data_IF_537943642966
#
_entry.id   IF_537943642966
#
_cell.length_a   1.000
_cell.length_b   1.000
_cell.length_c   1.000
_cell.angle_alpha   90.00
_cell.angle_beta   90.00
_cell.angle_gamma   90.00
#
_symmetry.space_group_name_H-M   'P 1'
#
loop_
_entity.id
_entity.type
_entity.pdbx_description
1 polymer ?
#
# COMPACT_ATOMS: atom_id res chain seq x y z
N UNK A 1 -8.92 2.59 -12.10
CA UNK A 1 -7.87 2.05 -12.50
C UNK A 1 -6.76 1.79 -11.71
N UNK A 2 -6.40 3.19 -11.08
CA UNK A 2 -4.81 2.82 -10.05
C UNK A 2 -5.14 2.12 -9.04
N UNK A 3 -6.62 2.20 -8.24
CA UNK A 3 -6.28 1.43 -7.58
C UNK A 3 -6.18 -0.38 -7.42
N UNK A 4 -7.20 -0.64 -8.69
CA UNK A 4 -7.00 -2.34 -9.10
C UNK A 4 -5.72 -2.75 -9.68
N UNK A 5 -4.70 -1.70 -10.23
CA UNK A 5 -3.41 -1.95 -10.82
C UNK A 5 -2.73 -1.99 -9.27
N UNK A 6 -2.70 -1.26 -8.65
CA UNK A 6 -2.20 -1.24 -6.72
C UNK A 6 -2.39 -2.98 -6.39
N UNK A 7 -3.90 -2.99 -6.14
CA UNK A 7 -4.42 -4.29 -5.94
C UNK A 7 -3.81 -5.37 -6.55
N UNK A 8 -3.97 -5.31 -8.00
CA UNK A 8 -3.27 -6.42 -8.75
C UNK A 8 -1.29 -6.62 -8.54
N UNK A 9 -1.15 -5.74 -8.05
CA UNK A 9 0.72 -5.42 -8.21
C UNK A 9 0.50 -6.13 -6.45
N UNK A 10 -0.12 -5.60 -5.56
CA UNK A 10 0.06 -6.66 -4.16
C UNK A 10 -0.39 -7.96 -4.17
N UNK A 11 -1.13 -8.46 -5.03
CA UNK A 11 -1.75 -10.00 -5.40
C UNK A 11 -0.65 -10.74 -6.35
N UNK A 12 -0.06 -10.25 -7.02
CA UNK A 12 1.00 -10.41 -7.50
C UNK A 12 2.02 -10.38 -6.88
N UNK A 13 2.38 -9.71 -6.00
CA UNK A 13 3.22 -9.91 -5.22
C UNK A 13 3.27 -10.99 -4.23
N UNK A 14 1.58 -10.74 -3.42
CA UNK A 14 1.58 -11.88 -2.50
C UNK A 14 1.78 -13.33 -3.06
N UNK A 15 1.42 -13.44 -4.59
CA UNK A 15 1.66 -14.73 -5.34
C UNK A 15 2.76 -15.29 -5.87
N UNK A 16 3.41 -14.26 -5.97
CA UNK A 16 4.95 -14.63 -6.63
C UNK A 16 5.76 -14.93 -5.17
N UNK A 17 5.79 -13.82 -3.83
CA UNK A 17 6.40 -14.23 -2.93
C UNK A 17 5.92 -15.79 -2.18
N UNK A 18 4.71 -16.13 -2.55
CA UNK A 18 4.03 -17.52 -2.62
C UNK A 18 4.64 -18.70 -3.15
N UNK A 19 4.97 -18.20 -4.78
CA UNK A 19 5.27 -19.53 -5.54
C UNK A 19 6.30 -19.66 -5.98
N UNK A 20 7.21 -18.32 -6.32
CA UNK A 20 8.81 -18.57 -6.41
C UNK A 20 9.77 -18.74 -5.40
N UNK A 21 9.05 -18.96 -3.64
CA UNK A 21 9.53 -18.92 -2.39
C UNK A 21 9.28 -20.41 -2.22
N UNK A 22 8.27 -21.43 -2.77
CA UNK A 22 8.76 -22.90 -2.57
C UNK A 22 10.35 -23.62 -3.33
N UNK A 23 10.56 -22.99 -3.97
CA UNK A 23 12.20 -23.15 -4.55
C UNK A 23 13.10 -22.61 -3.97
N UNK A 24 13.05 -21.18 -3.60
CA UNK A 24 13.95 -20.70 -3.03
C UNK A 24 13.92 -20.63 -1.09
N UNK A 25 12.52 -20.68 -1.03
CA UNK A 25 12.99 -21.02 0.36
C UNK A 25 13.06 -22.39 1.25
N UNK A 26 13.23 -23.30 -0.03
CA UNK A 26 14.03 -24.66 0.63
C UNK A 26 15.76 -24.18 0.41
N UNK A 27 16.07 -23.16 -0.19
CA UNK A 27 17.07 -22.58 -0.68
C UNK A 27 18.02 -22.04 0.06
N UNK A 28 16.74 -20.94 0.86
CA UNK A 28 17.20 -20.05 1.51
C UNK A 28 16.61 -20.14 3.36
N UNK A 29 15.98 -21.17 3.55
CA UNK A 29 15.82 -21.43 4.94
C UNK A 29 17.30 -22.45 5.37
N UNK A 30 18.06 -22.32 4.39
CA UNK A 30 19.94 -22.64 4.76
C UNK A 30 20.40 -21.38 5.23
N UNK A 31 19.44 -19.72 4.69
CA UNK A 31 20.58 -19.15 4.93
C UNK A 31 19.67 -18.04 6.61
N UNK A 32 18.49 -18.25 6.34
CA UNK A 32 18.00 -17.84 7.95
C UNK A 32 17.09 -16.49 7.52
N UNK A 33 16.03 -16.42 6.86
CA UNK A 33 15.56 -15.26 6.67
C UNK A 33 13.62 -15.85 7.56
N UNK A 34 13.34 -14.77 8.06
CA UNK A 34 12.80 -14.81 9.40
C UNK A 34 11.04 -14.08 8.44
N UNK A 35 10.23 -15.03 9.36
CA UNK A 35 8.61 -14.28 9.05
C UNK A 35 8.63 -13.27 9.33
N UNK A 36 9.39 -12.17 10.24
CA UNK A 36 8.93 -11.19 11.08
C UNK A 36 9.61 -10.26 9.85
N UNK A 37 10.83 -11.05 8.82
CA UNK A 37 11.28 -9.69 7.70
C UNK A 37 10.48 -9.98 6.44
N UNK A 38 9.96 -10.92 6.37
CA UNK A 38 8.68 -11.03 5.29
C UNK A 38 7.76 -10.53 5.36
N UNK A 39 7.41 -10.17 6.45
CA UNK A 39 6.08 -9.01 7.58
C UNK A 39 6.48 -7.74 7.34
N UNK A 40 7.80 -7.53 7.74
CA UNK A 40 7.82 -6.16 7.50
C UNK A 40 8.47 -5.66 5.98
N UNK A 41 8.60 -6.24 4.81
CA UNK A 41 9.03 -5.99 3.46
C UNK A 41 7.77 -5.83 3.20
N UNK A 42 6.60 -6.53 3.22
CA UNK A 42 5.65 -6.62 2.28
C UNK A 42 4.45 -5.66 3.09
N UNK A 43 4.90 -5.10 4.53
CA UNK A 43 4.48 -3.53 4.97
C UNK A 43 5.23 -2.33 4.48
N UNK A 44 6.16 -2.24 3.89
CA UNK A 44 6.61 -1.26 3.25
C UNK A 44 6.38 -1.27 1.95
N UNK A 45 6.40 -2.36 1.51
CA UNK A 45 5.59 -2.27 0.00
C UNK A 45 4.05 -1.67 -0.09
N UNK A 46 3.31 -2.29 0.68
CA UNK A 46 1.79 -1.78 0.62
C UNK A 46 1.60 -0.68 1.00
N UNK A 47 3.14 0.24 2.27
CA UNK A 47 3.02 1.58 2.59
C UNK A 47 2.88 2.28 1.28
N UNK A 48 4.23 1.87 0.64
CA UNK A 48 4.16 3.05 -0.57
C UNK A 48 3.57 2.95 -1.76
N UNK A 49 3.07 1.70 -2.18
CA UNK A 49 1.46 1.38 -3.17
C UNK A 49 0.43 2.54 -2.41
N UNK A 50 0.29 2.62 -1.32
CA UNK A 50 -1.06 3.13 -1.09
C UNK A 50 -0.64 4.74 -0.77
N UNK A 51 0.75 5.36 0.00
CA UNK A 51 0.65 6.30 0.54
C UNK A 51 1.72 7.32 -0.80
N UNK A 52 2.45 6.53 -1.96
CA UNK A 52 2.96 7.70 -2.72
C UNK A 52 2.13 7.97 -3.52
N UNK A 53 1.10 7.75 -3.93
CA UNK A 53 0.29 8.13 -5.15
C UNK A 53 -0.91 8.96 -4.26
N UNK A 54 -1.27 8.94 -3.47
CA UNK A 54 -2.06 9.52 -2.43
C UNK A 54 -0.81 11.25 -1.98
N UNK A 55 0.25 11.11 -1.77
CA UNK A 55 0.89 12.53 -1.53
C UNK A 55 0.95 13.10 -3.12
N UNK A 56 1.03 12.59 -3.79
CA UNK A 56 1.55 12.73 -5.30
C UNK A 56 0.47 13.81 -5.65
N UNK A 57 -0.78 13.19 -5.69
CA UNK A 57 -2.07 13.69 -5.94
C UNK A 57 -2.32 14.45 -4.75
N UNK A 58 -2.26 14.84 -3.91
CA UNK A 58 -2.26 15.58 -3.21
C UNK A 58 -1.71 17.09 -3.82
N UNK A 59 -0.27 16.82 -3.88
CA UNK A 59 0.48 18.06 -3.81
C UNK A 59 0.11 18.35 -5.71
N UNK A 60 0.04 17.89 -6.33
CA UNK A 60 -0.81 18.31 -7.73
C UNK A 60 -2.33 18.84 -7.38
N UNK A 61 -3.42 18.60 -6.95
CA UNK A 61 -4.28 19.13 -6.75
C UNK A 61 -4.02 20.63 -6.00
N UNK A 62 -3.13 20.44 -4.81
CA UNK A 62 -2.79 21.75 -4.12
C UNK A 62 -2.42 22.75 -5.02
N UNK A 63 -1.46 22.38 -5.54
CA UNK A 63 -0.67 22.92 -7.20
C UNK A 63 -1.73 23.96 -8.16
N UNK A 64 -2.33 22.84 -8.56
CA UNK A 64 -3.60 23.53 -9.16
C UNK A 64 -4.57 24.18 -8.40
N UNK A 65 -5.09 23.72 -7.56
CA UNK A 65 -6.04 24.78 -6.89
C UNK A 65 -5.03 26.48 -6.74
N UNK A 66 -4.41 26.20 -6.26
CA UNK A 66 -3.61 28.02 -6.08
C UNK A 66 -3.05 28.18 -7.25
N UNK A 67 -3.03 27.86 -8.58
CA UNK A 67 -3.21 28.40 -10.20
C UNK A 67 -4.87 28.48 -10.47
N UNK A 68 -5.99 28.00 -9.93
CA UNK A 68 -7.07 28.35 -10.25
C UNK A 68 -7.68 29.31 -9.67
N UNK A 69 -7.51 29.73 -8.32
CA UNK A 69 -7.81 30.38 -7.52
C UNK A 69 -6.80 31.57 -7.85
N UNK A 70 -5.59 31.72 -8.61
CA UNK A 70 -5.64 33.16 -9.22
C UNK A 70 -6.26 33.67 -10.23
N UNK A 71 -7.01 32.48 -11.25
CA UNK A 71 -7.54 32.90 -12.17
C UNK A 71 -8.82 33.81 -11.93
N UNK A 72 -10.05 32.50 -10.66
CA UNK A 72 -11.41 32.80 -10.68
C UNK A 72 -11.43 33.72 -9.35
N UNK A 73 -10.40 34.34 -8.72
CA UNK A 73 -10.36 34.93 -7.38
C UNK A 73 -11.19 34.32 -6.44
N UNK A 74 -11.43 32.85 -5.91
CA UNK A 74 -12.42 32.35 -5.25
C UNK A 74 -11.22 31.41 -4.56
N UNK A 75 -11.19 31.64 -3.09
CA UNK A 75 -10.46 30.79 -2.44
C UNK A 75 -10.86 29.28 -2.14
N UNK A 76 -10.22 27.96 -2.98
CA UNK A 76 -10.72 26.86 -2.83
C UNK A 76 -9.79 26.09 -2.02
N UNK A 77 -9.04 26.53 -1.05
CA UNK A 77 -7.80 26.43 -0.04
C UNK A 77 -8.30 25.37 1.09
N UNK A 78 -9.77 25.78 1.20
CA UNK A 78 -10.43 24.89 2.90
C UNK A 78 -11.46 24.20 2.45
N UNK A 79 -11.38 23.91 0.94
CA UNK A 79 -12.60 22.80 0.64
C UNK A 79 -11.69 21.84 0.03
N UNK A 80 -10.52 22.34 -0.85
CA UNK A 80 -9.68 21.18 -0.93
C UNK A 80 -8.84 20.68 0.26
N UNK A 81 -8.74 21.43 1.26
CA UNK A 81 -8.19 20.63 2.29
C UNK A 81 -8.79 19.73 3.02
N UNK A 82 -10.07 19.95 3.06
CA UNK A 82 -11.34 19.16 3.72
C UNK A 82 -11.35 17.58 2.75
N UNK A 83 -11.35 17.80 1.81
CA UNK A 83 -11.51 16.94 0.66
C UNK A 83 -10.21 15.97 0.65
N UNK A 84 -9.18 16.65 1.04
CA UNK A 84 -7.53 15.82 1.08
C UNK A 84 -7.73 14.83 2.31
N UNK A 85 -7.74 15.91 3.81
CA UNK A 85 -8.28 15.41 5.03
C UNK A 85 -9.34 14.39 5.17
N UNK A 86 -10.61 14.22 4.07
CA UNK A 86 -11.13 13.34 4.14
C UNK A 86 -10.69 11.49 3.44
N UNK A 87 -9.89 11.71 2.69
CA UNK A 87 -9.56 11.05 1.55
C UNK A 87 -8.28 10.40 2.12
N UNK A 88 -7.32 11.44 2.42
CA UNK A 88 -6.29 10.43 3.52
C UNK A 88 -6.86 10.08 4.70
N UNK A 89 -7.43 10.39 5.82
CA UNK A 89 -8.31 8.85 6.84
C UNK A 89 -8.79 8.07 6.16
N UNK A 90 -9.60 7.69 5.03
CA UNK A 90 -10.16 6.89 4.40
C UNK A 90 -8.92 5.86 3.72
N UNK A 91 -7.94 6.62 2.68
CA UNK A 91 -6.57 5.76 2.67
C UNK A 91 -6.05 5.35 3.83
N UNK A 92 -5.76 5.85 4.77
CA UNK A 92 -5.13 5.12 6.62
C UNK A 92 -5.79 4.05 7.06
N UNK A 93 -7.03 4.21 6.70
CA UNK A 93 -8.33 2.88 7.37
C UNK A 93 -8.17 1.81 5.96
N UNK A 94 -8.18 1.91 4.77
CA UNK A 94 -8.31 1.16 4.17
C UNK A 94 -6.75 0.64 4.03
N UNK A 95 -5.67 0.78 4.25
CA UNK A 95 -4.16 0.76 4.74
C UNK A 95 -4.11 -0.47 5.71
N UNK A 96 -4.64 0.07 6.47
CA UNK A 96 -4.55 -0.82 8.21
C UNK A 96 -5.42 -2.30 7.53
N UNK A 97 -6.71 -1.95 7.24
CA UNK A 97 -7.52 -3.10 6.80
C UNK A 97 -6.94 -4.39 5.85
N UNK A 98 -6.17 -3.63 4.45
CA UNK A 98 -5.78 -4.95 4.04
C UNK A 98 -4.01 -4.94 4.05
N UNK A 99 -3.31 -4.58 5.22
CA UNK A 99 -2.71 -4.90 5.86
C UNK A 99 -3.17 -6.09 6.64
N UNK A 100 -3.63 -5.69 7.64
CA UNK A 100 -4.29 -7.15 8.15
C UNK A 100 -4.86 -8.39 7.52
N UNK A 101 -5.44 -8.42 6.40
CA UNK A 101 -5.74 -9.21 5.31
C UNK A 101 -4.47 -9.82 5.38
N UNK A 102 -3.64 -9.52 4.79
CA UNK A 102 -2.42 -9.51 4.03
C UNK A 102 -1.59 -10.05 5.20
N UNK A 103 -1.34 -9.59 6.29
CA UNK A 103 -0.31 -10.24 7.08
C UNK A 103 -1.05 -11.89 7.96
N UNK A 104 -2.84 -11.96 8.11
CA UNK A 104 -3.27 -13.40 8.36
C UNK A 104 -2.79 -14.15 6.87
N UNK A 105 -3.33 -13.90 5.99
CA UNK A 105 -2.75 -14.84 4.56
C UNK A 105 -1.93 -15.52 4.98
N UNK A 106 -0.42 -14.17 4.93
CA UNK A 106 0.65 -14.32 5.33
C UNK A 106 1.37 -15.84 6.37
N UNK A 107 0.62 -15.73 7.29
CA UNK A 107 0.88 -16.26 8.85
C UNK A 107 0.01 -17.23 8.66
N UNK A 108 -0.95 -17.92 7.79
CA UNK A 108 -1.74 -18.99 7.17
C UNK A 108 -1.03 -20.04 6.49
N UNK A 109 -0.39 -19.49 5.38
CA UNK A 109 0.63 -20.31 4.73
C UNK A 109 1.83 -20.97 5.45
N UNK A 110 2.43 -19.97 6.53
CA UNK A 110 3.69 -20.36 7.69
C UNK A 110 3.09 -21.59 8.29
N UNK A 111 1.53 -21.54 8.67
CA UNK A 111 1.59 -22.58 9.60
C UNK A 111 0.74 -23.66 9.30
N UNK A 112 0.49 -24.22 8.16
CA UNK A 112 -0.17 -25.15 7.18
C UNK A 112 1.02 -25.71 6.69
N UNK A 113 2.69 -25.32 6.82
CA UNK A 113 3.65 -26.11 6.12
C UNK A 113 4.00 -27.13 7.82
N UNK A 114 3.80 -26.69 8.65
CA UNK A 114 4.33 -27.02 10.34
C UNK A 114 3.65 -28.81 10.51
N UNK A 115 2.62 -29.01 10.20
CA UNK A 115 1.65 -30.36 10.18
C UNK A 115 1.53 -31.55 8.87
#
# INVERSE_FOLDING_TARGET
IFFIGAGSVLYFRMYTDLTNEQEKYITISKIGVTDTEMKRSATIQLSILFFVPYIMASIHTMFATKMLQDVIGLSLFKEVSAVLIIFGFVEIVFFFFIRSLYMQKLSQYTSGQII
#
